data_IF_650778531226
#
_entry.id   IF_650778531226
#
_cell.length_a   1.000
_cell.length_b   1.000
_cell.length_c   1.000
_cell.angle_alpha   90.00
_cell.angle_beta   90.00
_cell.angle_gamma   90.00
#
_symmetry.space_group_name_H-M   'P 1'
#
loop_
_entity.id
_entity.type
_entity.pdbx_description
1 polymer ?
#
# COMPACT_ATOMS: atom_id res chain seq x y z
N UNK A 1 -22.65 -12.49 -18.86
CA UNK A 1 -22.08 -11.12 -19.51
C UNK A 1 -22.02 -10.58 -18.28
N UNK A 2 -20.96 -9.38 -18.64
CA UNK A 2 -20.50 -8.25 -17.69
C UNK A 2 -21.17 -7.24 -17.84
N UNK A 3 -21.81 -6.58 -16.68
CA UNK A 3 -22.40 -5.22 -16.89
C UNK A 3 -21.44 -3.80 -16.24
N UNK A 4 -21.06 -2.75 -17.38
CA UNK A 4 -20.14 -2.00 -17.20
C UNK A 4 -21.02 -1.11 -15.62
N UNK A 5 -19.99 -0.84 -14.58
CA UNK A 5 -20.78 0.54 -13.71
C UNK A 5 -19.97 1.67 -13.47
N UNK A 6 -20.93 2.35 -14.81
CA UNK A 6 -20.14 3.91 -15.03
C UNK A 6 -20.15 4.48 -13.71
N UNK A 7 -21.67 3.84 -12.73
CA UNK A 7 -22.25 4.51 -11.62
C UNK A 7 -20.72 5.29 -10.55
N UNK A 8 -19.98 3.77 -10.85
CA UNK A 8 -18.38 4.10 -10.07
C UNK A 8 -17.55 4.67 -10.41
N UNK A 9 -17.42 4.95 -11.56
CA UNK A 9 -16.25 5.34 -12.41
C UNK A 9 -15.89 6.78 -11.61
N UNK A 10 -14.67 7.58 -11.20
CA UNK A 10 -14.56 9.06 -10.86
C UNK A 10 -15.20 8.48 -9.38
N UNK A 11 -15.02 7.85 -8.62
CA UNK A 11 -15.44 7.87 -7.16
C UNK A 11 -14.07 7.26 -6.46
N UNK A 12 -13.91 8.26 -5.33
CA UNK A 12 -12.96 7.78 -4.91
C UNK A 12 -12.92 6.45 -3.38
N UNK A 13 -12.52 5.95 -2.89
CA UNK A 13 -12.52 5.50 -1.81
C UNK A 13 -11.19 4.45 -1.30
N UNK A 14 -11.13 3.97 0.25
CA UNK A 14 -9.86 3.69 0.82
C UNK A 14 -10.15 2.20 0.86
N UNK A 15 -9.06 1.33 0.22
CA UNK A 15 -9.13 -0.26 0.84
C UNK A 15 -7.64 -0.27 1.97
N UNK A 16 -8.51 -1.46 2.60
CA UNK A 16 -7.54 -1.42 3.90
C UNK A 16 -6.87 -3.10 3.30
N UNK A 17 -5.65 -3.15 3.45
CA UNK A 17 -4.99 -4.23 3.39
C UNK A 17 -3.72 -4.34 4.22
N UNK A 18 -3.95 -5.76 4.57
CA UNK A 18 -2.54 -6.35 5.22
C UNK A 18 -0.96 -6.59 4.53
N UNK A 19 -0.28 -6.02 4.92
CA UNK A 19 1.05 -5.63 4.09
C UNK A 19 2.31 -6.68 5.44
N UNK A 20 3.42 -6.95 5.10
CA UNK A 20 4.09 -7.52 6.04
C UNK A 20 5.86 -6.45 5.74
N UNK A 21 5.97 -6.31 6.41
CA UNK A 21 7.56 -4.96 6.09
C UNK A 21 8.59 -6.68 6.25
N UNK A 22 8.95 -7.09 5.45
CA UNK A 22 9.93 -7.90 5.34
C UNK A 22 11.06 -7.26 5.06
N UNK A 23 11.69 -6.06 4.52
CA UNK A 23 12.64 -5.41 5.25
C UNK A 23 13.20 -3.99 5.26
N UNK A 24 13.67 -2.75 6.44
CA UNK A 24 13.33 -1.63 6.58
C UNK A 24 15.38 -1.33 6.26
N UNK A 25 15.02 0.25 6.10
CA UNK A 25 16.41 0.60 5.97
C UNK A 25 16.19 2.43 6.64
N UNK A 26 17.14 2.81 7.59
CA UNK A 26 17.13 4.08 8.39
C UNK A 26 17.92 4.52 7.22
N UNK A 27 17.68 5.77 6.93
CA UNK A 27 18.58 7.06 6.45
C UNK A 27 18.25 8.09 7.19
N UNK A 28 19.23 9.45 6.36
CA UNK A 28 19.31 10.97 7.28
C UNK A 28 18.08 11.56 6.92
N UNK A 29 16.67 11.04 6.17
CA UNK A 29 15.80 12.11 6.26
C UNK A 29 14.33 10.82 6.58
N UNK A 30 14.67 10.02 7.26
CA UNK A 30 13.76 8.91 7.15
C UNK A 30 13.57 7.07 7.35
N UNK A 31 12.28 6.36 7.20
CA UNK A 31 12.73 5.12 7.03
C UNK A 31 11.71 4.46 6.14
N UNK A 32 13.13 4.21 4.61
CA UNK A 32 12.14 3.31 3.88
C UNK A 32 12.18 1.64 4.41
N UNK A 33 10.45 1.21 4.29
CA UNK A 33 10.04 -0.21 3.82
C UNK A 33 9.96 -0.84 2.77
N UNK A 34 10.31 -2.17 2.54
CA UNK A 34 10.20 -3.12 1.52
C UNK A 34 8.83 -3.76 2.56
N UNK A 35 8.21 -3.96 1.70
CA UNK A 35 6.67 -4.42 2.22
C UNK A 35 6.22 -5.59 1.03
N UNK A 36 5.67 -6.77 1.28
CA UNK A 36 5.01 -7.78 1.22
C UNK A 36 3.54 -7.67 1.03
N UNK A 37 2.75 -7.26 0.01
CA UNK A 37 1.08 -7.23 0.15
C UNK A 37 0.48 -8.60 0.04
N UNK A 38 -0.87 -9.03 0.47
CA UNK A 38 -1.27 -10.30 0.47
C UNK A 38 -1.77 -10.43 -1.25
N UNK A 39 -1.18 -9.83 -2.09
CA UNK A 39 -1.77 -10.12 -3.84
C UNK A 39 -0.37 -10.94 -4.14
N UNK A 40 0.67 -10.93 -3.16
CA UNK A 40 2.15 -11.29 -3.58
C UNK A 40 2.90 -10.12 -4.75
N UNK A 41 2.80 -8.77 -4.29
CA UNK A 41 3.71 -7.68 -4.58
C UNK A 41 4.45 -7.33 -3.85
N UNK A 42 5.74 -7.10 -4.15
CA UNK A 42 6.99 -6.68 -3.42
C UNK A 42 7.22 -5.18 -3.60
N UNK A 43 7.59 -4.14 -3.04
CA UNK A 43 7.76 -2.82 -3.35
C UNK A 43 8.45 -2.34 -2.32
N UNK A 44 9.76 -0.99 -2.08
CA UNK A 44 9.62 -0.28 -0.98
C UNK A 44 8.63 1.01 -1.25
N UNK A 45 8.58 1.06 -0.21
CA UNK A 45 7.46 2.57 0.34
C UNK A 45 8.00 3.15 1.29
N UNK A 46 8.13 4.46 1.66
CA UNK A 46 8.12 5.30 2.86
C UNK A 46 7.33 5.14 4.29
N UNK A 47 7.77 4.58 5.43
CA UNK A 47 6.94 4.33 7.02
C UNK A 47 5.63 5.63 7.30
N UNK A 48 6.46 6.79 7.38
CA UNK A 48 6.08 7.58 7.59
C UNK A 48 4.98 8.31 6.88
N UNK A 49 4.59 8.62 5.31
CA UNK A 49 3.60 9.04 4.67
C UNK A 49 2.68 8.05 4.18
N UNK A 50 2.89 6.56 4.10
CA UNK A 50 2.10 5.96 3.21
C UNK A 50 1.69 4.61 4.23
N UNK A 51 2.31 4.77 5.17
CA UNK A 51 2.40 3.30 5.64
C UNK A 51 1.52 3.58 7.47
N UNK A 52 0.96 3.23 8.33
CA UNK A 52 0.34 3.76 9.34
C UNK A 52 0.78 2.17 10.34
N UNK A 53 1.39 1.94 11.59
CA UNK A 53 0.96 0.34 12.07
C UNK A 53 0.73 1.07 13.18
N UNK A 54 -0.11 0.07 13.99
CA UNK A 54 -1.00 -0.41 15.46
C UNK A 54 0.03 -0.69 16.17
#
# INVERSE_FOLDING_TARGET
>A
MERRREDLIGRTGSITRSIEIIDAKEGEYGVDVRISDSMGNVYWTDLDEDISLD
#
